data_IF_772334883131
#
_entry.id   IF_772334883131
#
_cell.length_a   1.000
_cell.length_b   1.000
_cell.length_c   1.000
_cell.angle_alpha   90.00
_cell.angle_beta   90.00
_cell.angle_gamma   90.00
#
_symmetry.space_group_name_H-M   'P 1'
#
loop_
_entity.id
_entity.type
_entity.pdbx_description
1 polymer ?
#
# COMPACT_ATOMS: atom_id res chain seq x y z
N UNK A 1 6.47 -34.38 -20.29
CA UNK A 1 5.24 -33.30 -20.27
C UNK A 1 5.63 -32.18 -20.58
N UNK A 2 5.19 -31.26 -21.68
CA UNK A 2 5.46 -29.74 -21.31
C UNK A 2 4.62 -29.42 -20.37
N UNK A 3 5.07 -28.54 -19.54
CA UNK A 3 4.51 -27.22 -18.76
C UNK A 3 3.59 -26.01 -19.59
N UNK A 4 2.60 -26.19 -19.75
CA UNK A 4 1.61 -25.31 -20.68
C UNK A 4 2.46 -23.68 -20.67
N UNK A 5 2.48 -22.90 -20.91
CA UNK A 5 2.90 -21.77 -20.80
C UNK A 5 1.96 -20.27 -20.49
N UNK A 6 2.18 -20.01 -19.20
CA UNK A 6 0.80 -18.99 -18.39
C UNK A 6 1.35 -17.60 -19.05
N UNK A 7 1.76 -17.58 -20.60
CA UNK A 7 2.04 -16.24 -21.14
C UNK A 7 0.73 -15.46 -21.29
N UNK A 8 -0.65 -15.80 -20.94
CA UNK A 8 -1.52 -15.02 -21.64
C UNK A 8 -1.93 -13.76 -20.38
N UNK A 9 -1.68 -14.21 -18.88
CA UNK A 9 -1.89 -13.46 -17.64
C UNK A 9 -0.95 -11.96 -17.58
N UNK A 10 0.38 -12.34 -17.96
CA UNK A 10 1.18 -11.42 -17.96
C UNK A 10 1.33 -10.33 -18.96
N UNK A 11 0.96 -10.76 -20.01
CA UNK A 11 0.73 -9.51 -21.36
C UNK A 11 0.11 -8.28 -21.04
N UNK A 12 -1.37 -8.52 -20.17
CA UNK A 12 -2.09 -7.62 -20.00
C UNK A 12 -1.45 -6.72 -19.46
N UNK A 13 -0.99 -7.29 -18.25
CA UNK A 13 -0.38 -6.15 -17.44
C UNK A 13 0.36 -5.35 -17.67
N UNK A 14 1.58 -5.88 -18.93
CA UNK A 14 2.46 -5.71 -19.23
C UNK A 14 2.35 -4.38 -20.48
N UNK A 15 0.58 -4.69 -21.20
CA UNK A 15 0.39 -3.60 -21.86
C UNK A 15 -0.07 -2.67 -21.58
N UNK A 16 -0.90 -2.48 -20.07
CA UNK A 16 -0.84 -1.35 -19.51
C UNK A 16 -0.31 -0.69 -18.71
N UNK A 17 1.14 -1.18 -18.83
CA UNK A 17 2.41 -0.47 -17.70
C UNK A 17 3.35 0.68 -18.98
N UNK A 18 2.78 0.40 -20.30
CA UNK A 18 3.85 1.24 -21.40
C UNK A 18 3.73 3.13 -20.47
N UNK A 19 2.58 3.85 -19.92
CA UNK A 19 2.99 4.84 -19.66
C UNK A 19 2.89 4.68 -18.08
N UNK A 20 3.22 5.81 -17.09
CA UNK A 20 3.10 6.14 -15.92
C UNK A 20 1.22 6.43 -15.39
N UNK A 21 0.63 6.69 -16.36
CA UNK A 21 -0.51 7.36 -16.17
C UNK A 21 -1.90 5.92 -16.52
N UNK A 22 -0.98 5.21 -17.42
CA UNK A 22 -1.91 4.16 -18.60
C UNK A 22 -3.44 3.14 -17.79
N UNK A 23 -2.87 2.68 -16.44
CA UNK A 23 -3.46 2.06 -15.74
C UNK A 23 -4.91 3.14 -15.03
N UNK A 24 -4.39 4.30 -14.97
CA UNK A 24 -5.58 5.15 -14.21
C UNK A 24 -6.36 5.81 -15.37
N UNK A 25 -5.89 6.21 -16.29
CA UNK A 25 -6.67 6.61 -17.62
C UNK A 25 -7.90 5.33 -17.84
N UNK A 26 -7.78 4.17 -17.65
CA UNK A 26 -8.42 3.13 -17.89
C UNK A 26 -9.53 2.76 -16.73
N UNK A 27 -8.87 2.79 -15.43
CA UNK A 27 -9.80 3.27 -14.19
C UNK A 27 -10.78 4.27 -14.75
N UNK A 28 -10.16 5.44 -14.51
CA UNK A 28 -10.82 6.34 -15.26
C UNK A 28 -12.01 6.38 -16.09
N UNK A 29 -11.72 6.16 -16.86
CA UNK A 29 -12.89 5.53 -18.31
C UNK A 29 -13.79 4.32 -17.79
N UNK A 30 -13.04 3.71 -16.82
CA UNK A 30 -14.62 2.47 -16.17
C UNK A 30 -15.03 3.30 -15.39
N UNK A 31 -16.46 3.44 -15.40
CA UNK A 31 -17.08 4.89 -14.56
C UNK A 31 -17.39 3.67 -13.52
N UNK A 32 -18.31 3.92 -12.46
CA UNK A 32 -19.02 2.81 -11.37
C UNK A 32 -20.17 2.50 -11.87
N UNK A 33 -20.71 1.20 -12.28
CA UNK A 33 -22.00 0.84 -13.06
C UNK A 33 -22.73 0.42 -12.30
N UNK A 34 -23.99 0.87 -11.78
CA UNK A 34 -25.05 0.61 -11.22
C UNK A 34 -25.64 -0.68 -11.33
N UNK A 35 -25.86 -1.75 -10.71
CA UNK A 35 -26.36 -2.81 -10.57
C UNK A 35 -28.06 -2.71 -11.14
N UNK A 36 -28.46 -4.10 -11.34
CA UNK A 36 -29.84 -3.92 -12.00
C UNK A 36 -30.57 -4.22 -10.33
N UNK A 37 -29.90 -4.49 -9.58
CA UNK A 37 -30.79 -4.42 -7.97
C UNK A 37 -30.07 -3.24 -7.45
N UNK A 38 -30.97 -3.02 -6.01
CA UNK A 38 -30.23 -2.54 -4.65
C UNK A 38 -29.22 -2.90 -4.25
N UNK A 39 -29.77 -4.36 -3.84
CA UNK A 39 -28.51 -5.49 -3.03
C UNK A 39 -27.43 -5.81 -4.16
N UNK A 40 -27.27 -5.71 -4.70
CA UNK A 40 -26.26 -6.06 -6.30
C UNK A 40 -25.42 -4.90 -6.01
N UNK A 41 -26.01 -3.55 -6.20
CA UNK A 41 -25.71 -2.15 -6.07
C UNK A 41 -25.01 -1.92 -4.52
N UNK A 42 -25.19 -2.25 -3.40
CA UNK A 42 -24.70 -2.43 -2.20
C UNK A 42 -24.09 -3.36 -1.59
N UNK A 43 -24.06 -4.51 -2.80
CA UNK A 43 -22.40 -5.35 -2.39
C UNK A 43 -21.44 -5.40 -3.26
N UNK A 44 -21.42 -4.49 -4.38
CA UNK A 44 -20.48 -3.87 -4.99
C UNK A 44 -19.67 -3.07 -4.24
N UNK A 45 -20.15 -2.05 -3.18
CA UNK A 45 -19.78 -0.83 -2.73
C UNK A 45 -19.53 -1.48 -1.30
N UNK A 46 -19.51 -2.43 -0.89
CA UNK A 46 -19.07 -2.90 0.31
C UNK A 46 -17.82 -3.49 0.07
N UNK A 47 -17.69 -4.69 -1.20
CA UNK A 47 -16.60 -4.74 -1.69
C UNK A 47 -15.44 -3.94 -2.28
N UNK A 48 -16.13 -2.68 -2.78
CA UNK A 48 -14.94 -1.40 -3.01
C UNK A 48 -14.66 -0.87 -2.20
N UNK A 49 -15.48 -0.70 -0.73
CA UNK A 49 -15.11 -0.48 0.53
C UNK A 49 -13.96 -1.17 1.20
N UNK A 50 -14.36 -2.81 1.29
CA UNK A 50 -13.39 -3.62 1.55
C UNK A 50 -11.85 -3.62 0.73
N UNK A 51 -12.30 -3.73 -0.11
CA UNK A 51 -10.63 -3.57 -1.28
C UNK A 51 -9.86 -2.15 -0.32
N UNK A 52 -10.47 -1.05 -0.34
CA UNK A 52 -9.56 0.70 0.15
C UNK A 52 -9.11 0.24 1.56
N UNK A 53 -9.80 -0.36 2.61
CA UNK A 53 -9.56 -0.83 3.60
C UNK A 53 -8.65 -1.90 3.52
N UNK A 54 -8.11 -3.18 2.80
CA UNK A 54 -6.99 -3.43 2.93
C UNK A 54 -5.84 -3.38 1.98
N UNK A 55 -6.03 -2.32 1.05
CA UNK A 55 -5.08 -1.11 0.70
C UNK A 55 -4.32 -0.19 1.82
N UNK A 56 -5.29 0.22 2.62
CA UNK A 56 -5.03 0.87 3.82
C UNK A 56 -4.24 0.65 4.87
N UNK A 57 -4.27 -0.81 4.91
CA UNK A 57 -4.07 -1.96 5.89
C UNK A 57 -2.50 -2.58 5.54
N UNK A 58 -2.34 -2.20 4.30
CA UNK A 58 -1.23 -2.88 3.45
C UNK A 58 -0.11 -1.60 3.96
N UNK A 59 -0.35 -0.41 3.63
CA UNK A 59 0.49 0.81 4.37
C UNK A 59 1.15 0.73 5.38
N UNK A 60 -0.26 0.47 6.81
CA UNK A 60 0.05 0.22 7.99
C UNK A 60 1.15 -0.73 8.68
N UNK A 61 0.56 -1.74 7.60
CA UNK A 61 1.59 -3.03 7.89
C UNK A 61 3.13 -2.91 7.27
N UNK A 62 3.34 -1.80 6.40
CA UNK A 62 4.58 -1.72 5.58
C UNK A 62 5.39 -0.82 6.85
N UNK A 63 4.76 0.39 6.88
CA UNK A 63 5.28 1.37 7.68
C UNK A 63 5.29 0.89 9.33
N UNK A 64 4.64 0.37 9.76
CA UNK A 64 5.11 -0.79 11.06
C UNK A 64 5.73 -1.77 11.33
N UNK A 65 6.54 -2.34 9.95
CA UNK A 65 7.14 -3.69 9.95
C UNK A 65 6.74 -4.85 9.99
N UNK A 66 5.53 -5.10 9.66
CA UNK A 66 4.74 -6.25 10.11
C UNK A 66 4.76 -7.20 8.50
N UNK A 67 5.78 -7.01 8.04
CA UNK A 67 6.12 -7.98 6.60
C UNK A 67 5.07 -9.62 6.72
N UNK A 68 4.92 -10.34 7.76
CA UNK A 68 3.56 -11.12 7.53
C UNK A 68 2.31 -10.84 7.38
N UNK A 69 1.97 -9.71 7.89
CA UNK A 69 0.91 -8.80 8.05
C UNK A 69 0.26 -8.27 6.43
N UNK A 70 1.77 -7.59 6.00
CA UNK A 70 1.58 -7.35 4.42
C UNK A 70 2.02 -9.01 3.24
N UNK A 71 2.34 -9.61 3.76
CA UNK A 71 2.24 -10.81 2.67
C UNK A 71 0.28 -11.56 2.63
N UNK A 72 0.05 -11.25 4.07
CA UNK A 72 -1.29 -12.03 3.91
C UNK A 72 -2.58 -11.20 3.17
N UNK A 73 -2.63 -9.92 2.86
CA UNK A 73 -2.67 -9.79 1.80
C UNK A 73 -2.51 -9.93 0.90
N UNK A 74 -2.03 -10.58 0.01
CA UNK A 74 -1.77 -11.20 -1.19
C UNK A 74 -2.48 -12.70 -1.41
N UNK A 75 -2.60 -12.90 -2.20
CA UNK A 75 -2.92 -14.62 -2.88
C UNK A 75 -1.46 -15.41 -2.52
N UNK A 76 -1.99 -16.65 -2.66
CA UNK A 76 -0.65 -17.61 -2.18
C UNK A 76 0.08 -17.44 -3.79
N UNK A 77 -0.36 -17.45 -4.87
CA UNK A 77 0.46 -17.08 -6.10
C UNK A 77 0.67 -16.18 -6.70
N UNK A 78 0.28 -14.85 -5.85
CA UNK A 78 0.40 -13.49 -6.14
C UNK A 78 1.85 -13.07 -6.64
N UNK A 79 1.95 -11.89 -7.24
CA UNK A 79 3.05 -11.25 -8.15
C UNK A 79 3.51 -9.61 -8.22
N UNK A 80 4.56 -9.57 -7.25
CA UNK A 80 4.55 -8.12 -6.85
C UNK A 80 5.60 -7.87 -8.46
N UNK A 81 5.38 -6.13 -8.69
CA UNK A 81 6.81 -5.97 -9.86
C UNK A 81 6.25 -4.50 -8.85
N UNK A 82 8.20 -4.17 -8.60
CA UNK A 82 8.68 -2.82 -7.78
C UNK A 82 9.75 -2.86 -8.80
N UNK A 83 10.55 -1.41 -8.39
CA UNK A 83 11.47 -1.12 -9.42
C UNK A 83 13.03 -2.16 -8.70
N UNK A 84 13.03 -2.99 -8.15
CA UNK A 84 14.03 -3.81 -7.57
C UNK A 84 13.88 -5.24 -8.56
N UNK A 85 12.62 -5.44 -9.33
CA UNK A 85 12.19 -6.66 -9.68
C UNK A 85 11.09 -7.54 -9.40
N UNK A 86 10.87 -8.51 -9.82
CA UNK A 86 9.58 -9.73 -9.74
C UNK A 86 9.60 -10.56 -9.06
N UNK A 87 8.54 -10.43 -8.14
CA UNK A 87 8.38 -11.25 -7.08
C UNK A 87 7.11 -12.16 -7.06
N UNK A 88 7.43 -13.76 -7.01
CA UNK A 88 6.19 -14.42 -7.88
C UNK A 88 5.99 -15.67 -6.43
N UNK A 89 4.39 -15.37 -5.89
CA UNK A 89 4.14 -16.41 -4.54
C UNK A 89 4.21 -15.19 -3.41
N UNK A 90 3.52 -15.57 -2.69
CA UNK A 90 3.57 -14.61 -1.45
C UNK A 90 4.75 -15.20 -0.55
N UNK A 91 5.31 -16.04 -0.38
CA UNK A 91 6.59 -16.25 0.22
C UNK A 91 8.02 -15.01 -0.15
N UNK A 92 7.65 -14.96 -1.84
CA UNK A 92 8.79 -14.11 -2.54
C UNK A 92 8.44 -12.81 -1.86
N UNK A 93 7.26 -12.17 -2.04
CA UNK A 93 6.82 -11.49 -1.48
C UNK A 93 6.75 -10.74 -0.18
N UNK A 94 7.12 -11.73 1.35
CA UNK A 94 6.99 -11.10 2.09
C UNK A 94 8.96 -11.39 2.13
N UNK A 95 9.51 -12.22 1.96
CA UNK A 95 10.95 -11.81 1.71
C UNK A 95 11.45 -10.30 1.25
N UNK A 96 10.51 -9.93 -0.18
CA UNK A 96 10.73 -8.68 -0.34
C UNK A 96 10.48 -7.51 0.71
N UNK A 97 9.66 -7.21 1.82
CA UNK A 97 9.07 -6.58 2.63
C UNK A 97 10.24 -6.70 3.99
N UNK A 98 10.14 -7.61 4.00
CA UNK A 98 11.30 -8.27 5.14
C UNK A 98 12.45 -7.18 4.62
N UNK A 99 13.36 -7.45 4.06
CA UNK A 99 14.47 -6.68 3.22
C UNK A 99 14.48 -5.13 3.01
N UNK A 100 13.12 -4.51 3.19
CA UNK A 100 12.69 -3.28 2.72
C UNK A 100 12.71 -2.60 4.20
N UNK A 101 12.33 -3.36 5.04
CA UNK A 101 12.08 -3.15 6.18
C UNK A 101 13.28 -2.94 6.85
N UNK A 102 14.38 -4.20 6.78
CA UNK A 102 15.64 -4.16 7.49
C UNK A 102 16.29 -2.89 7.35
N UNK A 103 15.82 -2.13 6.36
CA UNK A 103 17.21 -1.24 5.65
C UNK A 103 16.33 0.30 5.32
N UNK A 104 15.30 0.28 6.28
CA UNK A 104 14.82 1.62 6.47
C UNK A 104 14.64 2.01 8.09
N UNK A 105 14.50 2.74 8.16
CA UNK A 105 13.86 3.60 9.65
C UNK A 105 12.71 3.66 9.53
N UNK A 106 11.97 4.80 10.06
CA UNK A 106 10.56 5.36 9.88
C UNK A 106 9.86 5.63 8.84
N UNK A 107 9.04 5.16 8.09
CA UNK A 107 8.63 5.23 6.53
C UNK A 107 6.80 5.31 6.41
N UNK A 108 6.66 6.31 6.14
CA UNK A 108 4.98 6.99 5.48
C UNK A 108 4.66 6.82 4.06
N UNK A 109 3.71 5.97 3.72
CA UNK A 109 3.49 5.77 2.64
C UNK A 109 1.83 6.82 2.26
N UNK A 110 1.81 7.28 1.78
CA UNK A 110 0.66 8.15 1.37
C UNK A 110 -0.14 7.66 -0.05
N UNK A 111 -0.93 6.75 0.12
CA UNK A 111 -1.79 6.37 -1.04
C UNK A 111 -2.79 7.60 -1.28
N UNK A 112 -3.29 7.70 -2.35
CA UNK A 112 -3.75 8.95 -2.50
C UNK A 112 -4.25 8.48 -4.00
N UNK A 113 -5.67 9.50 -4.07
CA UNK A 113 -6.69 9.36 -5.29
C UNK A 113 -6.68 7.74 -5.63
N UNK A 114 -6.74 6.95 -4.63
CA UNK A 114 -7.39 5.64 -4.74
C UNK A 114 -8.82 5.44 -4.94
N UNK A 115 -8.54 4.72 -6.50
CA UNK A 115 -9.59 4.38 -7.03
C UNK A 115 -10.08 2.84 -7.70
N UNK A 116 -11.12 1.99 -7.17
CA UNK A 116 -11.69 1.10 -7.22
C UNK A 116 -12.36 0.58 -8.73
N UNK A 117 -12.42 -0.58 -9.23
CA UNK A 117 -13.56 -1.05 -10.05
C UNK A 117 -13.60 -2.67 -9.78
N UNK A 118 -14.96 -3.12 -9.17
CA UNK A 118 -15.33 -4.53 -9.63
C UNK A 118 -15.74 -4.70 -10.68
N UNK A 119 -14.89 -5.54 -10.83
CA UNK A 119 -15.33 -6.30 -12.58
C UNK A 119 -16.91 -6.51 -12.90
N UNK A 120 -17.14 -5.65 -14.09
CA UNK A 120 -18.67 -6.62 -14.34
C UNK A 120 -19.04 -7.85 -14.77
N UNK A 121 -17.80 -8.52 -15.43
CA UNK A 121 -17.97 -10.12 -15.61
C UNK A 121 -17.82 -11.07 -14.71
N UNK A 122 -16.84 -10.25 -13.78
CA UNK A 122 -16.63 -11.45 -12.63
C UNK A 122 -16.38 -10.25 -11.26
N UNK A 123 -17.63 -10.83 -10.51
CA UNK A 123 -17.93 -10.17 -9.02
C UNK A 123 -16.47 -10.24 -8.67
N UNK A 124 -16.11 -11.32 -8.64
CA UNK A 124 -14.32 -11.72 -7.61
C UNK A 124 -13.32 -11.11 -8.11
N UNK A 125 -13.02 -10.18 -8.87
CA UNK A 125 -11.87 -9.51 -9.57
C UNK A 125 -12.39 -8.45 -9.52
N UNK A 126 -11.33 -7.08 -9.21
CA UNK A 126 -11.53 -6.49 -9.22
C UNK A 126 -10.08 -5.21 -9.33
N UNK A 127 -10.20 -3.92 -9.86
CA UNK A 127 -8.64 -3.06 -10.19
C UNK A 127 -8.51 -2.18 -9.70
N UNK A 128 -7.18 -1.50 -8.77
CA UNK A 128 -6.70 -0.30 -8.02
C UNK A 128 -5.96 -0.11 -8.77
N UNK A 129 -5.61 1.46 -8.36
CA UNK A 129 -4.56 2.55 -8.98
C UNK A 129 -4.59 3.34 -7.84
N UNK A 130 -3.97 3.70 -7.60
CA UNK A 130 -3.21 4.68 -6.67
C UNK A 130 -2.07 5.93 -6.56
N UNK A 131 -2.18 6.84 -6.45
CA UNK A 131 -0.46 7.52 -6.93
C UNK A 131 -0.11 7.22 -5.34
N UNK A 132 1.60 6.87 -5.38
CA UNK A 132 2.20 6.90 -4.37
C UNK A 132 2.89 8.36 -4.11
N UNK A 133 3.16 8.68 -2.68
CA UNK A 133 3.88 9.53 -2.03
C UNK A 133 4.38 9.06 -0.87
N UNK A 134 5.62 8.48 -0.78
CA UNK A 134 6.35 8.17 0.37
C UNK A 134 7.32 9.24 0.92
N UNK A 135 7.44 9.36 2.58
CA UNK A 135 9.07 9.67 2.90
C UNK A 135 8.88 8.60 3.94
N UNK A 136 10.39 8.57 3.85
CA UNK A 136 11.39 7.48 4.67
C UNK A 136 12.86 8.43 5.06
N UNK A 137 13.42 7.54 6.25
CA UNK A 137 14.29 7.97 6.91
C UNK A 137 15.41 6.73 6.35
N UNK A 138 16.84 6.94 6.66
CA UNK A 138 17.87 5.93 6.74
C UNK A 138 18.97 6.82 6.81
N UNK A 139 19.63 5.40 7.07
CA UNK A 139 21.30 5.63 8.13
C UNK A 139 20.87 6.48 9.91
N UNK A 140 21.40 6.13 10.58
CA UNK A 140 21.04 6.25 12.14
C UNK A 140 22.82 6.89 12.34
N UNK A 141 22.67 8.08 13.41
CA UNK A 141 23.80 8.75 14.38
C UNK A 141 23.70 7.67 15.61
N UNK A 142 25.25 7.88 16.53
CA UNK A 142 24.98 7.75 17.62
C UNK A 142 24.04 7.28 18.97
N UNK A 143 22.94 8.48 18.44
CA UNK A 143 21.45 9.02 19.64
C UNK A 143 20.76 7.79 19.05
N UNK A 144 20.94 7.22 17.77
CA UNK A 144 19.25 6.65 17.54
C UNK A 144 18.62 7.17 16.30
N UNK A 145 19.35 8.67 15.77
CA UNK A 145 18.93 9.19 15.19
C UNK A 145 18.71 8.86 13.41
N UNK A 146 17.69 9.18 12.61
CA UNK A 146 17.86 9.33 11.37
C UNK A 146 18.78 10.31 10.52
N UNK A 147 19.89 9.81 9.98
CA UNK A 147 20.81 10.77 9.29
C UNK A 147 20.15 11.17 8.51
N UNK A 148 19.25 10.60 7.44
CA UNK A 148 18.70 10.77 6.75
C UNK A 148 17.85 10.82 6.03
N UNK A 149 16.91 12.03 5.60
CA UNK A 149 15.52 11.73 5.03
C UNK A 149 15.22 12.02 3.82
N UNK A 150 14.81 11.09 3.24
CA UNK A 150 14.30 11.16 1.26
C UNK A 150 13.05 10.85 1.07
N UNK A 151 12.33 10.96 -0.04
CA UNK A 151 11.19 10.58 -0.02
C UNK A 151 11.05 10.12 -1.84
N UNK A 152 10.31 9.26 -2.20
CA UNK A 152 10.14 8.81 -3.63
C UNK A 152 8.44 9.04 -3.83
N UNK A 153 7.88 9.61 -5.32
CA UNK A 153 6.58 9.59 -5.93
C UNK A 153 7.00 8.61 -6.99
N UNK A 154 5.50 7.90 -6.91
CA UNK A 154 5.41 6.43 -7.49
C UNK A 154 3.77 6.25 -8.00
N UNK A 155 3.51 5.33 -8.62
CA UNK A 155 1.95 4.76 -8.95
C UNK A 155 2.02 3.23 -8.50
N UNK A 156 0.72 2.71 -8.23
CA UNK A 156 -0.04 1.81 -7.52
C UNK A 156 -0.80 1.09 -9.31
N UNK A 157 -0.50 -0.10 -9.63
CA UNK A 157 -1.86 -0.62 -10.13
C UNK A 157 -1.56 -1.92 -9.79
N UNK A 158 -3.20 -2.44 -9.26
CA UNK A 158 -3.09 -3.59 -8.49
C UNK A 158 -4.34 -4.60 -8.48
N UNK A 159 -4.36 -5.62 -9.32
CA UNK A 159 -5.35 -7.01 -9.74
C UNK A 159 -5.54 -7.41 -8.18
N UNK A 160 -6.94 -7.66 -8.07
CA UNK A 160 -7.87 -8.40 -6.42
C UNK A 160 -8.45 -9.28 -7.31
N UNK A 161 -8.53 -10.11 -6.45
CA UNK A 161 -8.97 -11.54 -6.62
C UNK A 161 -9.78 -11.70 -4.75
N UNK A 162 -11.20 -11.99 -5.73
CA UNK A 162 -12.11 -12.58 -3.78
C UNK A 162 -11.49 -14.31 -3.90
N UNK A 163 -10.68 -14.45 -2.40
CA UNK A 163 -10.60 -15.48 -1.61
C UNK A 163 -11.37 -16.24 -0.18
N UNK A 164 -12.26 -16.77 -0.49
CA UNK A 164 -13.25 -16.82 0.67
C UNK A 164 -13.57 -16.16 1.27
N UNK A 165 -14.02 -15.14 0.82
CA UNK A 165 -14.92 -13.63 1.27
C UNK A 165 -14.03 -12.39 1.36
N UNK A 166 -12.82 -12.70 1.13
CA UNK A 166 -11.41 -12.00 1.62
C UNK A 166 -10.99 -11.24 0.16
N UNK A 167 -10.91 -9.98 -0.04
CA UNK A 167 -10.27 -9.29 -0.89
C UNK A 167 -9.14 -9.27 -0.83
N UNK A 168 -7.84 -10.19 -1.42
CA UNK A 168 -6.29 -9.80 -1.89
C UNK A 168 -6.20 -9.50 -3.06
N UNK A 169 -4.89 -9.30 -2.74
CA UNK A 169 -4.16 -8.81 -4.35
C UNK A 169 -3.24 -9.96 -4.85
N UNK A 170 -3.68 -10.21 -6.56
CA UNK A 170 -3.55 -11.04 -6.95
C UNK A 170 -2.13 -10.51 -8.38
N UNK A 171 -2.18 -9.60 -8.05
CA UNK A 171 -0.77 -8.45 -9.12
C UNK A 171 -0.97 -7.10 -8.17
N UNK A 172 0.50 -6.34 -8.31
CA UNK A 172 1.03 -5.34 -7.68
C UNK A 172 1.78 -5.11 -8.63
N UNK A 173 1.90 -4.07 -9.12
CA UNK A 173 2.85 -3.27 -9.73
C UNK A 173 3.12 -1.49 -9.01
N UNK A 174 3.83 -1.53 -8.86
CA UNK A 174 4.40 -0.02 -8.34
C UNK A 174 6.02 -0.02 -8.68
N UNK A 175 5.61 1.63 -9.57
CA UNK A 175 6.39 2.61 -9.67
C UNK A 175 7.25 3.30 -8.77
N UNK A 176 8.31 3.62 -9.09
CA UNK A 176 9.38 4.73 -8.43
C UNK A 176 9.73 5.97 -9.51
N UNK A 177 8.57 7.03 -9.69
CA UNK A 177 8.85 7.92 -10.97
C UNK A 177 9.93 8.62 -10.46
N UNK A 178 10.23 8.98 -9.43
CA UNK A 178 10.70 10.67 -9.15
C UNK A 178 11.53 10.49 -7.61
N UNK A 179 12.55 10.48 -7.39
CA UNK A 179 13.42 10.49 -5.57
C UNK A 179 13.38 12.20 -5.44
N UNK A 180 13.23 12.46 -4.04
CA UNK A 180 13.37 13.78 -3.34
C UNK A 180 14.36 13.64 -2.02
N UNK A 181 15.72 14.13 -2.20
CA UNK A 181 16.00 14.32 -0.71
C UNK A 181 15.36 15.98 -0.17
N UNK A 182 15.46 15.77 1.51
CA UNK A 182 14.93 16.71 2.43
C UNK A 182 16.31 17.37 3.10
N UNK A 183 16.25 18.73 3.27
CA UNK A 183 17.58 19.13 4.02
C UNK A 183 16.84 19.57 5.48
N UNK A 184 17.08 19.34 6.60
CA UNK A 184 17.01 19.64 7.95
C UNK A 184 17.31 21.50 7.35
N UNK A 185 16.16 22.38 7.03
CA UNK A 185 16.49 24.02 7.71
C UNK A 185 17.56 24.40 8.84
N UNK A 186 18.27 24.43 8.46
CA UNK A 186 19.25 25.41 9.26
C UNK A 186 18.54 26.31 10.30
N UNK A 187 18.62 26.14 11.71
CA UNK A 187 18.62 26.95 12.67
C UNK A 187 17.45 26.67 13.50
N UNK A 188 16.63 26.40 14.00
CA UNK A 188 15.06 26.54 15.46
C UNK A 188 16.25 27.09 16.18
N UNK A 189 16.08 28.72 16.32
CA UNK A 189 15.78 28.78 17.19
C UNK A 189 14.84 28.51 18.81
N UNK A 190 15.62 27.56 19.38
CA UNK A 190 14.58 26.83 20.44
C UNK A 190 14.83 28.07 21.39
N UNK A 191 13.77 28.87 21.86
CA UNK A 191 13.19 29.40 22.89
C UNK A 191 13.10 27.96 23.81
N UNK A 192 13.16 27.52 24.91
CA UNK A 192 12.55 26.13 25.77
C UNK A 192 11.31 26.69 25.92
N UNK A 193 9.62 25.61 25.22
CA UNK A 193 8.71 25.98 25.57
C UNK A 193 8.47 25.71 26.81
N UNK A 194 7.12 26.87 26.68
CA UNK A 194 6.47 26.81 29.12
C UNK A 194 6.44 25.23 29.08
N UNK A 195 6.50 25.13 30.05
CA UNK A 195 5.84 24.11 31.33
C UNK A 195 4.69 23.19 30.70
N UNK A 196 4.19 21.90 30.82
CA UNK A 196 3.24 21.63 30.58
C UNK A 196 2.81 21.34 31.61
N UNK A 197 1.01 21.40 31.67
CA UNK A 197 0.22 21.85 32.37
C UNK A 197 0.20 20.22 32.84
N UNK A 198 0.20 18.96 32.33
CA UNK A 198 0.45 17.56 32.22
C UNK A 198 1.63 16.58 31.78
N UNK A 199 2.12 15.69 32.01
CA UNK A 199 3.03 15.06 31.92
C UNK A 199 3.15 13.73 30.89
N UNK A 200 1.68 14.32 30.14
CA UNK A 200 1.42 13.65 28.88
C UNK A 200 2.00 13.51 27.87
N UNK A 201 2.45 12.64 27.21
CA UNK A 201 3.36 12.95 25.98
C UNK A 201 2.60 12.47 24.39
N UNK A 202 2.90 13.06 23.39
CA UNK A 202 2.10 12.83 22.20
C UNK A 202 2.16 10.87 21.48
N UNK A 203 2.81 10.37 22.27
CA UNK A 203 3.18 8.99 22.23
C UNK A 203 2.54 7.55 23.73
N UNK A 204 1.89 8.94 24.21
CA UNK A 204 1.20 7.49 25.44
C UNK A 204 0.41 7.10 24.82
N UNK A 205 -0.83 7.48 24.20
CA UNK A 205 -2.18 6.70 23.35
C UNK A 205 -1.43 5.94 22.07
N UNK A 206 0.23 5.69 22.22
CA UNK A 206 0.76 5.17 21.08
C UNK A 206 1.37 3.65 21.05
N UNK A 207 1.36 3.97 22.65
CA UNK A 207 1.63 2.59 23.72
C UNK A 207 0.57 1.67 23.10
N UNK A 208 0.71 0.79 22.85
CA UNK A 208 -0.16 -0.61 23.08
C UNK A 208 -1.05 -0.47 24.42
N UNK A 209 -2.09 -0.07 24.93
CA UNK A 209 -2.33 -0.26 26.35
C UNK A 209 -3.65 -1.14 25.84
N UNK A 210 -3.20 -2.76 26.63
CA UNK A 210 -4.17 -3.76 26.63
C UNK A 210 -5.90 -3.42 27.08
N UNK A 211 -5.34 -2.36 28.08
CA UNK A 211 -6.83 -2.15 28.52
C UNK A 211 -7.38 -0.82 27.84
N UNK A 212 -6.70 -0.06 26.58
CA UNK A 212 -7.24 0.96 26.04
C UNK A 212 -8.80 0.25 24.81
N UNK A 213 -9.93 0.51 25.59
CA UNK A 213 -11.08 0.28 24.46
C UNK A 213 -11.46 1.27 23.42
N UNK A 214 -11.67 1.28 22.60
CA UNK A 214 -12.13 2.34 21.73
C UNK A 214 -13.52 2.41 21.95
N UNK A 215 -14.19 3.64 22.55
CA UNK A 215 -15.44 4.28 22.90
C UNK A 215 -16.38 3.63 21.34
N UNK A 216 -17.00 2.61 21.65
CA UNK A 216 -17.90 1.59 20.30
C UNK A 216 -17.12 0.78 19.54
N UNK A 217 -17.07 -0.32 20.01
CA UNK A 217 -17.47 -1.40 19.13
C UNK A 217 -18.75 -1.69 19.02
#
# INVERSE_FOLDING_TARGET
MPIQNGNGQFARLKQLGNTVFGPFVQIAQAKPTRAATLEASLGRLEDELAIRDAFGRYHYFYDCGDADSVANLFTEDAVLVNPRGTYIGRAAVKRNYEFLMSRSGPVFHYATNVTVRVSESDPDQAHSTAFLWCVHSTGEDDRGRATTIGGAGGTYAIEWRRHDGEWLMAASRLTLNYRVGFTSPAGSTSALPPAPDLAESSTDWLRHDPDFAWPNG
#
